data_IF_921601356318
#
_entry.id   IF_921601356318
#
_cell.length_a   1.000
_cell.length_b   1.000
_cell.length_c   1.000
_cell.angle_alpha   90.00
_cell.angle_beta   90.00
_cell.angle_gamma   90.00
#
_symmetry.space_group_name_H-M   'P 1'
#
loop_
_entity.id
_entity.type
_entity.pdbx_description
1 polymer ?
#
# COMPACT_ATOMS: atom_id res chain seq x y z
N UNK A 1 35.02 20.83 -7.72
CA UNK A 1 35.19 20.59 -9.65
C UNK A 1 34.09 20.57 -10.69
N UNK A 2 32.69 19.75 -10.37
CA UNK A 2 31.69 19.68 -11.40
C UNK A 2 30.82 20.92 -10.89
N UNK A 3 31.02 21.66 -9.56
CA UNK A 3 29.51 22.39 -9.41
C UNK A 3 28.42 21.77 -8.54
N UNK A 4 27.03 22.95 -8.78
CA UNK A 4 26.44 22.50 -8.32
C UNK A 4 25.02 22.02 -9.55
N UNK A 5 24.81 21.11 -9.93
CA UNK A 5 23.88 21.02 -11.21
C UNK A 5 21.89 20.99 -10.42
N UNK A 6 21.72 22.14 -11.24
CA UNK A 6 20.20 21.96 -11.31
C UNK A 6 19.41 21.48 -11.50
N UNK A 7 18.27 20.39 -10.68
CA UNK A 7 17.94 19.37 -11.03
C UNK A 7 16.27 19.78 -10.72
N UNK A 8 15.90 20.63 -10.24
CA UNK A 8 14.91 20.77 -10.45
C UNK A 8 13.67 20.75 -11.45
N UNK A 9 12.45 20.08 -11.35
CA UNK A 9 11.37 19.79 -12.18
C UNK A 9 12.43 18.87 -13.68
N UNK A 10 13.35 18.10 -13.55
CA UNK A 10 13.39 17.13 -14.20
C UNK A 10 13.56 15.30 -13.74
N UNK A 11 13.54 14.77 -14.93
CA UNK A 11 12.97 13.14 -14.57
C UNK A 11 14.58 12.61 -14.23
N UNK A 12 14.88 11.63 -13.91
CA UNK A 12 15.97 11.26 -13.18
C UNK A 12 16.85 10.67 -14.63
N UNK A 13 16.06 10.20 -15.55
CA UNK A 13 16.54 10.17 -17.13
C UNK A 13 17.36 11.27 -17.59
N UNK A 14 16.59 12.38 -17.45
CA UNK A 14 16.81 13.57 -17.99
C UNK A 14 18.21 14.14 -16.45
N UNK A 15 18.36 13.94 -15.61
CA UNK A 15 19.21 14.00 -14.82
C UNK A 15 20.34 13.18 -14.81
N UNK A 16 20.15 12.15 -15.48
CA UNK A 16 21.60 11.33 -15.81
C UNK A 16 22.20 11.49 -17.16
N UNK A 17 21.25 12.29 -18.11
CA UNK A 17 22.01 12.63 -19.10
C UNK A 17 22.55 13.76 -19.25
N UNK A 18 22.42 14.99 -18.00
CA UNK A 18 22.82 16.14 -18.13
C UNK A 18 24.43 15.45 -17.21
N UNK A 19 24.18 14.97 -16.13
CA UNK A 19 25.42 14.59 -15.21
C UNK A 19 26.15 14.00 -16.17
N UNK A 20 25.57 13.24 -17.22
CA UNK A 20 27.04 12.34 -18.20
C UNK A 20 27.51 13.42 -18.67
N UNK A 21 26.86 14.33 -19.54
CA UNK A 21 27.28 15.19 -20.39
C UNK A 21 28.71 15.95 -19.69
N UNK A 22 27.92 16.53 -18.38
CA UNK A 22 29.20 17.53 -17.56
C UNK A 22 30.39 16.56 -17.09
N UNK A 23 30.28 15.29 -17.09
CA UNK A 23 31.07 14.24 -16.83
C UNK A 23 32.09 13.92 -17.74
N UNK A 24 31.42 13.77 -18.95
CA UNK A 24 32.20 13.45 -20.11
C UNK A 24 33.44 14.55 -20.67
N UNK A 25 33.16 15.82 -20.27
CA UNK A 25 34.25 16.93 -20.42
C UNK A 25 35.68 16.71 -19.25
N UNK A 26 35.43 15.83 -18.61
CA UNK A 26 36.23 15.73 -17.44
C UNK A 26 36.96 14.24 -17.80
N UNK A 27 36.08 13.72 -17.41
CA UNK A 27 36.56 12.01 -17.53
C UNK A 27 36.12 11.36 -19.01
N UNK A 28 37.12 10.10 -19.40
CA UNK A 28 36.84 10.12 -20.56
C UNK A 28 36.22 8.24 -20.36
N UNK A 29 35.29 8.01 -20.93
CA UNK A 29 34.68 6.42 -20.76
C UNK A 29 33.98 6.50 -19.05
N UNK A 30 33.13 7.26 -19.01
CA UNK A 30 32.40 7.07 -17.64
C UNK A 30 31.14 7.39 -17.92
N UNK A 31 30.42 6.25 -17.33
CA UNK A 31 28.98 6.09 -16.56
C UNK A 31 28.21 6.43 -15.77
N UNK A 32 27.07 7.23 -15.59
CA UNK A 32 26.52 8.27 -14.88
C UNK A 32 25.51 6.94 -14.34
N UNK A 33 25.12 7.05 -13.33
CA UNK A 33 24.09 6.04 -12.94
C UNK A 33 23.18 7.44 -11.73
N UNK A 34 21.88 7.61 -12.01
CA UNK A 34 21.12 8.41 -11.03
C UNK A 34 20.04 7.62 -10.89
N UNK A 35 19.97 7.93 -9.36
CA UNK A 35 19.04 7.09 -8.78
C UNK A 35 18.43 7.91 -7.69
N UNK A 36 16.49 8.06 -7.63
CA UNK A 36 16.11 8.11 -6.41
C UNK A 36 16.81 7.92 -5.00
N UNK A 37 17.20 8.96 -4.37
CA UNK A 37 17.56 8.25 -2.99
C UNK A 37 16.68 7.56 -1.86
N UNK A 38 16.82 7.52 -0.64
CA UNK A 38 15.95 7.39 0.31
C UNK A 38 14.99 7.85 0.23
N UNK A 39 13.26 7.02 0.42
CA UNK A 39 12.41 7.92 0.83
C UNK A 39 11.60 7.16 1.38
N UNK A 40 10.77 8.00 1.74
CA UNK A 40 9.53 7.70 3.03
C UNK A 40 8.28 6.72 2.54
N UNK A 41 7.72 5.95 2.95
CA UNK A 41 6.42 5.50 2.77
C UNK A 41 5.81 5.75 4.55
N UNK A 42 4.39 5.65 4.02
CA UNK A 42 3.56 5.74 5.41
C UNK A 42 2.56 4.86 5.47
N UNK A 43 2.27 3.82 5.83
CA UNK A 43 1.41 2.71 5.88
C UNK A 43 0.10 2.94 7.13
N UNK A 44 -1.04 2.66 6.91
CA UNK A 44 -1.51 2.85 7.91
C UNK A 44 -2.80 2.02 7.84
N UNK A 45 -3.49 1.94 8.96
CA UNK A 45 -5.22 0.78 8.82
C UNK A 45 -4.75 -0.10 8.92
N UNK A 46 -5.83 -1.65 8.12
CA UNK A 46 -6.16 -2.52 8.52
C UNK A 46 -4.51 -3.36 7.54
N UNK A 47 -3.53 -2.87 7.97
CA UNK A 47 -2.24 -3.93 7.30
C UNK A 47 -1.49 -4.57 8.85
N UNK A 48 -1.01 -5.74 8.76
CA UNK A 48 -0.55 -6.59 9.74
C UNK A 48 0.64 -5.74 10.66
N UNK A 49 0.99 -4.66 9.86
CA UNK A 49 2.41 -4.06 10.26
C UNK A 49 2.27 -2.59 10.26
N UNK A 50 1.14 -1.67 10.69
CA UNK A 50 1.40 -0.07 10.23
C UNK A 50 1.91 0.44 10.72
N UNK A 51 2.98 1.63 9.66
CA UNK A 51 4.19 1.99 10.31
C UNK A 51 4.76 3.16 8.80
N UNK A 52 5.50 3.42 9.04
CA UNK A 52 6.81 4.14 8.05
C UNK A 52 7.42 3.56 7.87
N UNK A 53 7.75 3.56 6.38
CA UNK A 53 9.16 2.58 5.92
C UNK A 53 9.65 3.35 5.31
N UNK A 54 11.35 2.66 5.24
CA UNK A 54 12.35 3.17 4.08
C UNK A 54 12.17 2.45 3.12
N UNK A 55 12.40 3.32 1.69
CA UNK A 55 12.55 2.68 0.40
C UNK A 55 13.73 2.77 -0.18
N UNK A 56 14.11 1.91 -0.44
CA UNK A 56 15.91 1.94 -0.72
C UNK A 56 15.93 1.63 -2.46
N UNK A 57 14.61 1.47 -3.10
CA UNK A 57 15.03 0.96 -4.64
C UNK A 57 14.07 2.37 -4.96
N UNK A 58 14.53 2.41 -5.87
CA UNK A 58 13.96 3.90 -7.41
C UNK A 58 12.36 4.18 -7.28
N UNK A 59 11.94 2.27 -7.77
CA UNK A 59 10.25 2.57 -7.75
C UNK A 59 9.81 1.60 -6.62
N UNK A 60 8.49 1.66 -6.20
CA UNK A 60 8.15 0.67 -5.23
C UNK A 60 6.29 0.87 -5.88
N UNK A 61 5.56 -0.20 -6.19
CA UNK A 61 4.27 -0.54 -6.50
C UNK A 61 3.19 -0.46 -4.93
N UNK A 62 2.32 -0.21 -5.35
CA UNK A 62 1.22 -0.17 -3.97
C UNK A 62 1.20 -1.52 -3.40
N UNK A 63 1.94 -3.15 -4.62
CA UNK A 63 1.39 -4.58 -3.74
C UNK A 63 2.49 -4.45 -2.69
N UNK A 64 4.15 -3.91 -3.34
CA UNK A 64 5.25 -3.97 -2.42
C UNK A 64 5.01 -3.24 -1.44
N UNK A 65 4.49 -2.18 -1.74
CA UNK A 65 4.28 -1.56 -0.31
C UNK A 65 3.45 -2.08 0.55
N UNK A 66 2.23 -2.67 0.20
CA UNK A 66 1.48 -3.28 1.21
C UNK A 66 2.00 -4.47 1.95
N UNK A 67 2.71 -5.66 1.15
CA UNK A 67 3.73 -6.43 0.96
C UNK A 67 4.73 -6.28 2.37
N UNK A 68 5.43 -4.93 2.23
CA UNK A 68 5.92 -4.96 3.35
C UNK A 68 5.38 -4.52 4.61
N UNK A 69 3.92 -3.92 4.78
CA UNK A 69 3.51 -3.62 5.94
C UNK A 69 3.18 -5.20 6.54
N UNK A 70 3.26 -6.10 6.03
CA UNK A 70 3.21 -7.45 6.09
C UNK A 70 1.53 -8.05 5.43
N UNK A 71 0.99 -7.22 4.65
CA UNK A 71 -0.35 -7.60 3.93
C UNK A 71 -1.19 -7.53 4.51
N UNK A 72 -2.38 -6.57 4.09
CA UNK A 72 -3.71 -6.46 4.46
C UNK A 72 -4.50 -7.26 4.78
N UNK A 73 -4.76 -6.99 6.04
CA UNK A 73 -5.77 -7.70 7.09
C UNK A 73 -7.13 -8.24 6.23
N UNK A 74 -7.50 -9.11 7.26
CA UNK A 74 -9.01 -9.73 6.46
C UNK A 74 -9.81 -9.29 7.18
N UNK A 75 -9.86 -7.69 7.70
CA UNK A 75 -10.51 -6.42 7.60
C UNK A 75 -10.18 -5.64 6.97
N UNK A 76 -9.52 -5.84 5.97
CA UNK A 76 -9.06 -4.95 5.55
C UNK A 76 -9.97 -4.33 3.91
N UNK A 77 -10.41 -2.90 3.90
CA UNK A 77 -11.18 -3.22 2.70
C UNK A 77 -10.81 -2.77 1.36
N UNK A 78 -10.18 -4.24 0.83
CA UNK A 78 -9.35 -3.80 -0.20
C UNK A 78 -9.57 -3.13 -1.41
N UNK A 79 -10.57 -2.96 -1.75
CA UNK A 79 -11.48 -1.95 -2.94
C UNK A 79 -11.36 0.01 -2.68
N UNK A 80 -11.38 -0.32 -1.33
CA UNK A 80 -11.09 0.92 -1.22
C UNK A 80 -9.86 1.72 -0.54
N UNK A 81 -8.98 1.28 -1.24
CA UNK A 81 -7.59 2.39 -0.33
C UNK A 81 -7.33 3.75 -0.78
N UNK A 82 -7.14 4.40 0.45
CA UNK A 82 -6.90 5.31 -0.08
C UNK A 82 -5.10 5.91 0.17
N UNK A 83 -4.74 6.42 -0.93
CA UNK A 83 -3.56 6.81 -1.48
C UNK A 83 -3.49 8.21 -1.05
N UNK A 84 -3.08 8.68 -0.35
CA UNK A 84 -2.78 10.49 0.03
C UNK A 84 -1.09 10.77 -1.08
N UNK A 85 -1.31 11.51 -1.66
CA UNK A 85 -0.03 11.55 -2.73
C UNK A 85 0.17 13.51 -1.74
N UNK A 86 1.63 13.78 -1.50
CA UNK A 86 1.78 15.02 -0.82
C UNK A 86 2.33 15.46 -1.67
N UNK A 87 1.94 17.27 -2.04
CA UNK A 87 2.41 18.17 -2.77
C UNK A 87 2.76 19.06 -2.71
N UNK A 88 3.75 20.51 -3.07
CA UNK A 88 3.49 21.92 -2.42
C UNK A 88 2.48 22.43 -2.03
N UNK A 89 1.29 22.46 -2.91
CA UNK A 89 0.09 23.01 -3.13
C UNK A 89 -1.17 22.37 -1.72
N UNK A 90 -0.56 20.93 -0.90
CA UNK A 90 -1.38 20.10 -0.09
C UNK A 90 -1.43 18.63 -0.48
N UNK A 91 -2.76 18.43 -0.01
CA UNK A 91 -2.27 16.77 -0.07
C UNK A 91 -3.74 16.39 -1.30
N UNK A 92 -3.24 15.04 -1.82
CA UNK A 92 -4.09 15.02 -2.91
C UNK A 92 -4.60 13.41 -2.66
N UNK A 93 -6.14 13.00 -2.56
CA UNK A 93 -6.00 11.65 -2.11
C UNK A 93 -6.99 10.93 -3.35
N UNK A 94 -6.52 10.11 -3.74
CA UNK A 94 -6.86 9.03 -4.57
C UNK A 94 -7.61 7.79 -4.32
N UNK A 95 -8.61 7.16 -4.47
CA UNK A 95 -8.62 5.98 -4.04
C UNK A 95 -8.55 4.84 -5.16
N UNK A 96 -7.80 3.98 -4.18
CA UNK A 96 -7.65 2.85 -5.59
C UNK A 96 -8.18 1.45 -4.95
N UNK A 97 -8.26 0.79 -5.84
CA UNK A 97 -9.10 -0.94 -5.74
C UNK A 97 -7.73 -2.05 -6.12
N UNK A 98 -7.67 -2.41 -4.95
CA UNK A 98 -6.61 -3.80 -5.48
C UNK A 98 -7.01 -4.68 -5.84
N UNK A 99 -8.81 -4.77 -6.33
CA UNK A 99 -8.79 -5.78 -6.80
C UNK A 99 -9.67 -6.07 -8.39
N UNK A 100 -9.26 -4.79 -8.52
CA UNK A 100 -9.48 -4.25 -10.46
C UNK A 100 -7.87 -4.02 -11.03
N UNK A 101 -7.96 -5.07 -12.42
CA UNK A 101 -6.81 -5.52 -12.60
C UNK A 101 -6.25 -3.80 -13.54
N UNK A 102 -7.05 -2.98 -13.88
CA UNK A 102 -6.80 -1.74 -14.23
C UNK A 102 -6.13 -0.92 -13.42
N UNK A 103 -5.54 -1.30 -12.26
CA UNK A 103 -4.49 -0.94 -11.72
C UNK A 103 -3.10 -0.77 -11.81
N UNK A 104 -3.14 -2.19 -12.50
CA UNK A 104 -1.79 -1.73 -13.43
C UNK A 104 -1.00 -1.08 -14.36
N UNK A 105 -2.35 -0.49 -15.21
CA UNK A 105 -2.04 0.06 -15.90
C UNK A 105 -2.64 1.99 -15.69
N UNK A 106 -3.01 2.10 -14.02
CA UNK A 106 -3.01 3.81 -13.49
C UNK A 106 -1.70 3.91 -13.34
N UNK A 107 -1.67 5.15 -13.31
CA UNK A 107 -0.69 6.41 -13.05
C UNK A 107 -0.36 6.50 -11.13
N UNK A 108 -1.61 5.66 -10.42
CA UNK A 108 -1.34 5.80 -9.35
C UNK A 108 -0.51 4.00 -8.89
N UNK A 109 -0.29 3.61 -9.70
CA UNK A 109 0.32 1.94 -9.40
C UNK A 109 1.50 2.41 -9.10
N UNK A 110 2.65 3.06 -9.29
CA UNK A 110 3.72 3.50 -8.64
C UNK A 110 3.69 4.47 -7.69
N UNK A 111 4.24 4.50 -6.54
CA UNK A 111 4.25 5.27 -5.30
C UNK A 111 5.20 6.56 -5.50
N UNK A 112 4.88 7.31 -4.99
CA UNK A 112 5.92 8.56 -4.92
C UNK A 112 6.39 8.71 -3.33
N UNK A 113 7.52 9.43 -3.64
CA UNK A 113 8.02 10.05 -1.92
C UNK A 113 7.06 10.07 -1.28
N UNK A 114 6.94 10.33 -0.02
CA UNK A 114 6.51 10.68 0.86
C UNK A 114 4.72 10.57 1.07
N UNK A 115 4.54 9.34 0.20
CA UNK A 115 2.92 9.01 -0.24
C UNK A 115 2.51 7.76 1.25
N UNK A 116 1.30 8.49 1.45
CA UNK A 116 0.70 7.95 2.68
C UNK A 116 -0.27 6.75 2.53
N UNK A 117 -0.52 5.70 2.23
CA UNK A 117 -1.27 4.06 1.88
C UNK A 117 -2.17 4.23 3.75
N UNK A 118 -3.28 4.14 3.18
CA UNK A 118 -4.62 4.05 4.25
C UNK A 118 -5.74 3.27 3.64
N UNK A 119 -5.43 1.75 4.56
CA UNK A 119 -6.09 0.47 4.28
C UNK A 119 -7.30 1.15 5.12
N UNK A 120 -8.51 1.18 5.05
CA UNK A 120 -9.70 1.24 5.90
C UNK A 120 -10.09 -0.22 5.58
N UNK A 121 -10.57 -0.05 7.09
CA UNK A 121 -11.33 -1.41 7.70
C UNK A 121 -13.00 -1.54 7.59
N UNK A 122 -13.11 -2.78 6.70
CA UNK A 122 -14.40 -2.78 6.51
C UNK A 122 -15.98 -2.62 7.51
N UNK A 123 -16.61 -2.50 7.12
CA UNK A 123 -17.77 -2.21 8.41
C UNK A 123 -17.81 -3.03 9.44
N UNK A 124 -17.76 -4.29 8.98
CA UNK A 124 -17.98 -5.34 9.74
C UNK A 124 -16.63 -5.29 10.97
N UNK A 125 -15.90 -4.55 10.83
CA UNK A 125 -14.43 -4.42 12.26
C UNK A 125 -15.24 -3.20 12.85
N UNK A 126 -15.96 -2.29 12.46
CA UNK A 126 -16.85 -1.07 13.54
C UNK A 126 -17.68 -1.77 13.96
N UNK A 127 -18.34 -2.99 14.22
CA UNK A 127 -19.45 -3.15 14.25
C UNK A 127 -18.71 -4.00 15.97
N UNK A 128 -17.59 -4.08 16.36
CA UNK A 128 -17.03 -4.70 17.27
C UNK A 128 -16.43 -6.31 17.11
N UNK A 129 -16.80 -7.07 15.89
CA UNK A 129 -15.98 -8.13 15.50
C UNK A 129 -14.70 -8.29 15.01
N UNK A 130 -14.13 -8.75 15.95
CA UNK A 130 -12.50 -8.30 15.36
C UNK A 130 -11.66 -10.03 15.07
N UNK A 131 -12.56 -10.76 14.95
CA UNK A 131 -12.23 -11.80 13.93
C UNK A 131 -14.28 -12.45 14.03
N UNK A 132 -14.14 -13.51 13.00
CA UNK A 132 -15.65 -13.77 12.23
C UNK A 132 -15.70 -15.10 13.47
N UNK A 133 -16.67 -14.90 14.22
CA UNK A 133 -17.46 -15.98 15.22
C UNK A 133 -17.75 -16.81 14.93
N UNK A 134 -16.63 -17.56 13.74
CA UNK A 134 -17.21 -19.15 13.23
C UNK A 134 -18.11 -19.95 14.71
N UNK A 135 -17.07 -20.37 15.70
CA UNK A 135 -17.20 -20.69 17.18
C UNK A 135 -18.88 -20.40 17.58
N UNK A 136 -18.96 -19.34 17.63
CA UNK A 136 -20.36 -18.92 18.09
C UNK A 136 -21.56 -19.21 17.56
N UNK A 137 -21.36 -19.07 15.96
CA UNK A 137 -22.28 -19.70 15.00
C UNK A 137 -22.50 -21.11 14.95
N UNK A 138 -21.59 -21.69 14.98
CA UNK A 138 -21.45 -23.45 15.12
C UNK A 138 -22.56 -23.63 16.43
N UNK A 139 -21.81 -23.39 17.77
CA UNK A 139 -22.27 -23.80 19.25
C UNK A 139 -23.70 -22.85 18.59
N UNK A 140 -24.45 -22.29 18.69
CA UNK A 140 -25.75 -21.70 18.12
C UNK A 140 -26.74 -22.87 17.37
N UNK A 141 -25.60 -23.21 15.81
CA UNK A 141 -26.23 -24.34 15.11
C UNK A 141 -26.65 -25.55 15.80
N UNK A 142 -25.25 -26.25 16.53
CA UNK A 142 -25.53 -27.12 17.38
C UNK A 142 -26.90 -27.27 18.71
N UNK A 143 -26.85 -26.10 19.25
CA UNK A 143 -28.30 -25.77 20.38
C UNK A 143 -29.22 -26.21 19.72
N UNK A 144 -29.75 -25.64 18.28
CA UNK A 144 -31.01 -25.25 17.99
C UNK A 144 -30.93 -26.52 17.56
N UNK A 145 -30.19 -27.61 16.60
CA UNK A 145 -30.45 -28.85 16.51
C UNK A 145 -30.98 -29.99 17.54
N UNK A 146 -30.15 -29.91 18.69
CA UNK A 146 -30.09 -30.35 20.07
C UNK A 146 -31.37 -29.85 20.36
N UNK A 147 -32.35 -28.89 20.55
CA UNK A 147 -33.76 -28.75 21.08
C UNK A 147 -34.68 -28.95 19.92
N UNK A 148 -34.20 -29.25 19.12
CA UNK A 148 -35.34 -29.64 17.89
C UNK A 148 -35.26 -31.12 17.91
N UNK A 149 -33.97 -31.83 18.33
CA UNK A 149 -34.39 -33.62 18.29
C UNK A 149 -35.14 -33.60 19.37
N UNK A 150 -34.40 -32.73 20.77
CA UNK A 150 -35.50 -33.35 22.20
C UNK A 150 -36.95 -33.25 22.08
N UNK A 151 -37.50 -32.22 21.05
CA UNK A 151 -38.60 -31.83 20.62
C UNK A 151 -39.23 -33.06 20.43
N UNK A 152 -38.35 -33.46 18.92
CA UNK A 152 -38.86 -34.81 18.53
C UNK A 152 -39.13 -35.87 19.31
N UNK A 153 -37.94 -36.23 20.22
CA UNK A 153 -37.98 -37.14 21.04
C UNK A 153 -39.26 -37.48 22.03
N UNK A 154 -39.44 -36.40 22.54
CA UNK A 154 -40.70 -36.50 23.66
C UNK A 154 -41.67 -36.08 23.68
N UNK A 155 -42.01 -35.20 22.38
CA UNK A 155 -43.64 -34.96 22.08
C UNK A 155 -44.33 -36.26 20.93
N UNK A 156 -43.30 -37.32 20.77
CA UNK A 156 -43.49 -38.48 20.02
C UNK A 156 -44.32 -39.82 21.07
#
# INVERSE_FOLDING_TARGET
FVGDVFVKDFTVDEIQYKVQEIMSEYLKETVVYVKLGLFNLTILGEVARPGQYQIYQSDINIFQAIALAGNATDFAHKSEIKLIHQTTKGSQIVRVNLNDANILSSPDYYLKPNDIIYVEPLKTKQFGFTSVPYGTIISAISLLVTCFTFVIVYLK
#
